data_IF_262109213381
#
_entry.id   IF_262109213381
#
_cell.length_a   1.000
_cell.length_b   1.000
_cell.length_c   1.000
_cell.angle_alpha   90.00
_cell.angle_beta   90.00
_cell.angle_gamma   90.00
#
_symmetry.space_group_name_H-M   'P 1'
#
loop_
_entity.id
_entity.type
_entity.pdbx_description
1 polymer ?
#
# COMPACT_ATOMS: atom_id res chain seq x y z
N UNK A 1 -53.05 -25.49 47.59
CA UNK A 1 -52.70 -24.69 46.83
C UNK A 1 -50.88 -24.53 46.72
N UNK A 2 -50.13 -24.80 45.55
CA UNK A 2 -48.82 -24.70 45.40
C UNK A 2 -48.97 -24.15 44.18
N UNK A 3 -48.59 -23.22 44.51
CA UNK A 3 -48.01 -21.87 43.35
C UNK A 3 -46.72 -22.25 42.62
N UNK A 4 -45.91 -22.80 41.34
CA UNK A 4 -45.54 -22.97 41.15
C UNK A 4 -44.65 -21.72 40.01
N UNK A 5 -43.31 -21.10 40.32
CA UNK A 5 -43.14 -20.16 40.20
C UNK A 5 -41.89 -20.67 38.77
N UNK A 6 -42.15 -20.25 37.21
CA UNK A 6 -41.28 -20.57 36.24
C UNK A 6 -40.24 -20.11 36.32
N UNK A 7 -39.15 -19.96 36.44
CA UNK A 7 -37.83 -19.10 35.84
C UNK A 7 -38.01 -18.56 34.16
N UNK A 8 -38.16 -17.84 33.91
CA UNK A 8 -37.79 -17.59 32.52
C UNK A 8 -36.15 -17.20 32.61
N UNK A 9 -35.47 -17.93 32.10
CA UNK A 9 -33.86 -17.86 32.10
C UNK A 9 -33.91 -17.33 30.49
N UNK A 10 -33.06 -16.05 30.18
CA UNK A 10 -33.08 -15.14 28.94
C UNK A 10 -31.41 -15.23 28.18
N UNK A 11 -31.75 -16.18 27.99
CA UNK A 11 -30.29 -16.48 27.28
C UNK A 11 -29.89 -15.67 26.40
N UNK A 12 -29.18 -14.48 26.79
CA UNK A 12 -28.31 -13.74 25.87
C UNK A 12 -27.07 -13.97 24.98
N UNK A 13 -27.70 -14.29 24.00
CA UNK A 13 -26.09 -14.75 22.73
C UNK A 13 -25.97 -13.33 22.70
N UNK A 14 -24.89 -13.22 23.31
CA UNK A 14 -23.88 -12.14 22.40
C UNK A 14 -22.95 -13.21 21.31
N UNK A 15 -23.83 -13.00 20.43
CA UNK A 15 -23.14 -12.73 18.86
C UNK A 15 -21.61 -11.92 18.73
N UNK A 16 -20.71 -12.46 19.57
CA UNK A 16 -18.79 -11.85 19.37
C UNK A 16 -19.09 -11.95 17.77
N UNK A 17 -19.22 -10.53 17.06
CA UNK A 17 -18.79 -10.79 15.29
C UNK A 17 -17.33 -10.16 15.47
N UNK A 18 -16.60 -11.50 15.17
CA UNK A 18 -15.59 -11.23 15.16
C UNK A 18 -15.20 -10.53 13.70
N UNK A 19 -14.85 -9.72 14.08
CA UNK A 19 -13.97 -8.59 12.84
C UNK A 19 -13.16 -9.51 12.50
N UNK A 20 -12.47 -10.35 11.66
CA UNK A 20 -11.74 -10.90 10.80
C UNK A 20 -10.38 -9.92 9.81
N UNK A 21 -9.89 -9.00 10.97
CA UNK A 21 -9.17 -8.24 10.13
C UNK A 21 -8.32 -9.30 9.11
N UNK A 22 -8.43 -8.99 7.76
CA UNK A 22 -8.11 -9.93 7.22
C UNK A 22 -6.06 -9.11 7.03
N UNK A 23 -5.69 -9.70 8.12
CA UNK A 23 -3.77 -9.56 8.29
C UNK A 23 -3.56 -9.02 6.46
N UNK A 24 -3.18 -8.47 5.54
CA UNK A 24 -2.48 -8.69 4.58
C UNK A 24 -1.72 -9.51 4.50
N UNK A 25 -0.86 -10.51 3.76
CA UNK A 25 0.37 -11.53 4.20
C UNK A 25 1.12 -10.37 4.53
N UNK A 26 2.17 -10.66 5.77
CA UNK A 26 3.28 -10.12 5.93
C UNK A 26 4.37 -10.40 5.16
N UNK A 27 4.97 -9.72 4.56
CA UNK A 27 5.76 -9.85 3.54
C UNK A 27 7.26 -10.51 4.31
N UNK A 28 7.90 -11.31 4.19
CA UNK A 28 9.25 -11.53 4.85
C UNK A 28 10.54 -11.62 4.25
N UNK A 29 11.53 -11.26 5.24
CA UNK A 29 12.58 -11.22 4.38
C UNK A 29 12.77 -13.28 4.18
N UNK A 30 14.06 -13.16 2.86
CA UNK A 30 13.70 -14.63 2.27
C UNK A 30 15.23 -15.29 3.62
N UNK A 31 14.76 -16.54 3.61
CA UNK A 31 15.15 -17.26 5.02
C UNK A 31 16.65 -17.27 4.82
N UNK A 32 17.21 -16.94 6.08
CA UNK A 32 18.39 -17.32 6.38
C UNK A 32 19.41 -18.66 6.34
N UNK A 33 19.97 -19.34 5.58
CA UNK A 33 20.73 -20.48 5.45
C UNK A 33 21.97 -20.49 6.21
N UNK A 34 22.55 -19.48 6.16
CA UNK A 34 23.94 -19.19 6.57
C UNK A 34 24.32 -19.42 7.73
N UNK A 35 25.47 -19.63 8.42
CA UNK A 35 25.88 -20.03 9.57
C UNK A 35 26.02 -19.07 11.06
N UNK A 36 26.04 -17.67 10.76
CA UNK A 36 26.42 -16.24 11.21
C UNK A 36 25.27 -16.82 12.61
N UNK A 37 25.62 -16.25 13.69
CA UNK A 37 25.19 -15.60 15.26
C UNK A 37 24.68 -14.29 14.85
N UNK A 38 25.60 -13.76 14.31
CA UNK A 38 25.37 -11.67 14.09
C UNK A 38 24.12 -11.86 12.92
N UNK A 39 22.55 -10.90 13.42
CA UNK A 39 21.58 -10.57 13.17
C UNK A 39 22.25 -9.32 11.40
N UNK A 40 23.20 -8.70 11.93
CA UNK A 40 23.88 -7.53 11.35
C UNK A 40 24.39 -8.35 9.94
N UNK A 41 24.91 -9.62 10.10
CA UNK A 41 25.88 -10.46 9.09
C UNK A 41 25.47 -11.34 8.38
N UNK A 42 23.91 -11.71 9.01
CA UNK A 42 22.99 -12.26 8.27
C UNK A 42 22.00 -11.55 7.41
N UNK A 43 21.65 -10.19 8.12
CA UNK A 43 21.05 -9.29 6.84
C UNK A 43 21.85 -8.52 5.75
N UNK A 44 23.35 -8.68 5.98
CA UNK A 44 24.12 -8.17 4.79
C UNK A 44 24.34 -8.57 3.86
N UNK A 45 24.12 -10.45 4.54
CA UNK A 45 24.71 -11.65 3.49
C UNK A 45 23.21 -11.94 2.23
N UNK A 46 22.05 -10.99 3.20
CA UNK A 46 20.91 -10.95 2.02
C UNK A 46 20.43 -9.62 1.24
N UNK A 47 21.65 -9.26 1.24
CA UNK A 47 21.66 -7.83 0.58
C UNK A 47 20.84 -6.44 1.23
N UNK A 48 20.51 -6.67 2.95
CA UNK A 48 19.52 -6.03 3.53
C UNK A 48 20.71 -4.90 4.29
N UNK A 49 20.30 -3.56 4.46
CA UNK A 49 20.71 -2.97 5.64
C UNK A 49 20.87 -3.38 6.91
N UNK A 50 22.32 -3.30 7.68
CA UNK A 50 22.40 -4.09 8.46
C UNK A 50 22.75 -2.97 10.11
N UNK A 51 22.25 -1.59 9.26
CA UNK A 51 22.72 -0.67 10.47
C UNK A 51 21.24 -0.50 12.04
N UNK A 52 21.80 0.34 12.91
CA UNK A 52 20.97 -0.19 14.00
C UNK A 52 19.69 0.59 13.56
N UNK A 53 20.04 1.82 12.84
CA UNK A 53 18.09 2.15 12.77
C UNK A 53 17.54 1.61 11.51
N UNK A 54 17.83 0.56 10.48
CA UNK A 54 17.19 -0.33 9.98
C UNK A 54 16.64 -1.09 10.62
N UNK A 55 17.80 -1.95 12.11
CA UNK A 55 17.28 -3.17 12.90
C UNK A 55 15.52 -2.76 13.83
N UNK A 56 15.98 -1.14 14.40
CA UNK A 56 15.46 -0.63 14.67
C UNK A 56 13.64 -0.96 14.21
N UNK A 57 13.77 -0.67 13.12
CA UNK A 57 12.34 -0.27 12.19
C UNK A 57 12.35 -2.10 12.11
N UNK A 58 12.82 -2.95 11.66
CA UNK A 58 12.54 -4.52 11.61
C UNK A 58 12.45 -5.41 12.89
N UNK A 59 12.83 -4.77 14.34
CA UNK A 59 12.64 -4.94 15.38
C UNK A 59 11.18 -4.94 15.77
N UNK A 60 11.00 -3.65 15.27
CA UNK A 60 9.43 -2.83 15.94
C UNK A 60 8.04 -4.18 15.11
N UNK A 61 8.29 -4.54 13.28
CA UNK A 61 7.75 -4.49 12.50
C UNK A 61 7.98 -5.78 13.05
N UNK A 62 8.25 -6.91 14.22
CA UNK A 62 8.28 -8.53 14.34
C UNK A 62 8.33 -8.81 16.24
N UNK A 63 7.25 -6.91 17.06
CA UNK A 63 7.08 -7.34 18.02
C UNK A 63 8.07 -7.61 19.05
N UNK A 64 9.56 -6.79 18.67
CA UNK A 64 10.68 -6.68 19.55
C UNK A 64 10.44 -5.23 19.89
N UNK A 65 9.78 -4.93 21.21
CA UNK A 65 9.55 -3.26 21.30
C UNK A 65 11.11 -3.13 22.37
N UNK A 66 11.02 -1.75 22.59
CA UNK A 66 12.19 -1.16 22.39
C UNK A 66 13.19 -1.49 22.78
N UNK A 67 13.54 -1.80 21.22
CA UNK A 67 14.42 -2.41 20.52
C UNK A 67 16.19 -1.45 20.78
N UNK A 68 17.25 -2.25 21.72
CA UNK A 68 18.38 -1.27 21.86
C UNK A 68 19.80 -2.08 21.21
N UNK A 69 18.95 -3.08 20.54
CA UNK A 69 20.33 -4.04 19.76
C UNK A 69 21.21 -4.82 20.41
N UNK A 70 20.06 -5.06 22.26
CA UNK A 70 21.01 -6.36 22.96
C UNK A 70 21.06 -7.80 22.41
N UNK A 71 21.96 -7.88 23.08
CA UNK A 71 22.31 -9.55 22.38
C UNK A 71 21.06 -10.69 22.50
N UNK A 72 19.61 -10.72 23.50
CA UNK A 72 18.57 -11.57 23.56
C UNK A 72 17.94 -10.89 21.79
N UNK A 73 17.75 -9.50 21.54
CA UNK A 73 16.97 -8.94 20.69
C UNK A 73 17.41 -9.27 19.64
N UNK A 74 18.73 -9.07 19.36
CA UNK A 74 19.45 -9.59 18.29
C UNK A 74 19.44 -11.17 17.82
N UNK A 75 19.49 -12.13 19.02
CA UNK A 75 19.18 -13.23 19.23
C UNK A 75 17.81 -13.37 18.40
N UNK A 76 16.80 -13.14 19.00
CA UNK A 76 15.21 -13.31 18.51
C UNK A 76 14.96 -13.08 17.33
N UNK A 77 15.65 -11.82 16.69
CA UNK A 77 15.76 -11.39 15.19
C UNK A 77 16.13 -12.37 13.96
N UNK A 78 17.59 -12.77 14.67
CA UNK A 78 18.11 -13.92 13.55
C UNK A 78 17.43 -15.40 13.90
N UNK A 79 16.61 -15.26 14.66
CA UNK A 79 15.67 -16.84 14.82
C UNK A 79 14.88 -16.59 14.28
N UNK A 80 14.07 -15.52 13.94
CA UNK A 80 12.64 -15.76 13.24
C UNK A 80 13.48 -14.84 11.62
N UNK A 81 14.54 -14.70 10.91
CA UNK A 81 15.09 -14.92 9.90
C UNK A 81 15.40 -16.29 9.47
N UNK A 82 15.96 -16.92 10.19
CA UNK A 82 16.87 -18.32 10.40
C UNK A 82 15.21 -19.23 9.76
N UNK A 83 14.08 -19.30 10.60
CA UNK A 83 12.74 -19.61 10.56
C UNK A 83 12.02 -19.35 8.92
N UNK A 84 12.67 -18.05 8.41
CA UNK A 84 11.53 -17.33 7.08
C UNK A 84 10.79 -17.07 7.83
N UNK A 85 10.81 -16.56 8.99
CA UNK A 85 9.33 -15.48 9.35
C UNK A 85 9.38 -13.87 9.87
N UNK A 86 10.87 -13.36 9.88
CA UNK A 86 10.87 -11.99 9.69
C UNK A 86 10.53 -11.29 9.08
N UNK A 87 9.50 -10.45 9.69
CA UNK A 87 8.68 -9.67 8.75
C UNK A 87 10.20 -8.61 8.32
N UNK A 88 9.66 -8.21 6.93
CA UNK A 88 10.19 -7.05 6.13
C UNK A 88 9.79 -6.13 6.19
N UNK A 89 10.15 -4.80 6.79
CA UNK A 89 9.51 -3.52 7.17
C UNK A 89 9.65 -2.49 6.43
N UNK A 90 10.68 -2.87 5.26
CA UNK A 90 10.70 -2.58 4.08
C UNK A 90 9.91 -2.91 2.59
N UNK A 91 9.10 -3.80 2.99
CA UNK A 91 8.69 -4.71 2.23
C UNK A 91 6.85 -4.27 3.17
N UNK A 92 6.69 -4.12 4.27
CA UNK A 92 5.53 -3.60 4.72
C UNK A 92 5.11 -2.60 3.99
N UNK A 93 4.11 -3.06 3.10
CA UNK A 93 2.84 -1.80 1.97
C UNK A 93 3.49 -1.70 0.84
N UNK A 94 3.73 -2.14 -0.05
CA UNK A 94 4.04 -1.92 -1.80
C UNK A 94 4.04 -3.16 -2.59
N UNK A 95 3.91 -2.60 -3.78
CA UNK A 95 4.07 -3.65 -4.90
C UNK A 95 5.84 -4.15 -5.49
N UNK A 96 6.01 -5.04 -5.20
CA UNK A 96 7.41 -6.01 -5.26
C UNK A 96 8.02 -4.96 -6.88
N UNK A 97 9.03 -5.32 -6.78
CA UNK A 97 9.63 -4.36 -8.42
C UNK A 97 9.72 -5.77 -9.42
N UNK A 98 8.94 -6.53 -9.24
CA UNK A 98 8.82 -8.01 -10.15
C UNK A 98 7.27 -7.40 -10.19
N UNK A 99 6.44 -7.17 -9.64
CA UNK A 99 4.90 -6.54 -9.69
C UNK A 99 5.22 -5.63 -10.72
N UNK A 100 5.83 -4.41 -10.14
CA UNK A 100 5.87 -3.48 -11.11
C UNK A 100 6.79 -2.86 -12.71
N UNK A 101 7.57 -4.45 -12.75
CA UNK A 101 8.27 -4.61 -13.81
C UNK A 101 7.26 -5.10 -14.97
N UNK A 102 6.40 -5.78 -14.36
CA UNK A 102 5.66 -6.53 -15.42
C UNK A 102 4.36 -5.34 -16.12
N UNK A 103 4.21 -3.71 -15.37
CA UNK A 103 3.38 -3.14 -16.09
C UNK A 103 4.46 -1.91 -16.91
N UNK A 104 3.90 -1.66 -18.04
CA UNK A 104 4.13 -0.59 -18.83
C UNK A 104 3.60 0.51 -18.26
N UNK A 105 4.69 1.56 -18.16
CA UNK A 105 4.58 2.95 -17.83
C UNK A 105 3.74 3.77 -18.54
N UNK A 106 2.80 4.57 -18.73
CA UNK A 106 1.82 5.31 -19.33
C UNK A 106 2.24 7.32 -18.77
N UNK A 107 2.28 7.69 -19.95
CA UNK A 107 2.42 8.99 -19.63
C UNK A 107 1.10 9.58 -19.89
N UNK A 108 0.68 10.28 -19.44
CA UNK A 108 0.01 11.22 -19.63
C UNK A 108 -0.63 12.42 -21.12
N UNK A 109 -1.46 12.44 -21.63
CA UNK A 109 -2.24 12.91 -22.57
C UNK A 109 -2.62 14.70 -21.86
N UNK A 110 -2.71 15.65 -22.13
CA UNK A 110 -3.63 17.02 -21.54
C UNK A 110 -4.54 16.59 -20.67
N UNK A 111 -4.35 17.02 -19.19
CA UNK A 111 -5.66 16.82 -18.16
C UNK A 111 -6.08 15.36 -18.12
N UNK A 112 -4.87 14.44 -18.26
CA UNK A 112 -5.55 12.80 -18.27
C UNK A 112 -4.54 12.55 -17.70
N UNK A 113 -3.90 12.90 -15.98
CA UNK A 113 -3.50 12.58 -14.92
C UNK A 113 -4.35 11.58 -14.48
N UNK A 114 -5.66 11.67 -13.99
CA UNK A 114 -6.61 10.62 -12.95
C UNK A 114 -6.71 9.93 -13.81
N UNK A 115 -7.25 9.61 -14.66
CA UNK A 115 -7.06 7.97 -15.93
C UNK A 115 -5.89 7.79 -16.07
N UNK A 116 -4.94 8.17 -16.42
CA UNK A 116 -3.68 7.34 -16.95
C UNK A 116 -2.94 7.00 -15.78
N UNK A 117 -3.21 7.68 -14.32
CA UNK A 117 -2.90 7.30 -12.98
C UNK A 117 -3.94 5.59 -12.65
N UNK A 118 -5.17 6.00 -13.11
CA UNK A 118 -5.78 4.81 -12.76
C UNK A 118 -5.46 3.57 -13.35
N UNK A 119 -5.36 3.86 -14.79
CA UNK A 119 -5.06 2.85 -15.79
C UNK A 119 -4.22 2.07 -15.68
N UNK A 120 -2.49 2.94 -14.74
CA UNK A 120 -1.45 1.95 -14.50
C UNK A 120 -1.79 1.24 -13.08
N UNK A 121 -2.57 1.63 -11.87
CA UNK A 121 -3.12 0.71 -10.79
C UNK A 121 -4.15 -0.11 -11.19
N UNK A 122 -5.02 -0.25 -11.93
CA UNK A 122 -5.53 -1.65 -12.55
C UNK A 122 -4.65 -2.41 -13.21
N UNK A 123 -3.96 -1.88 -14.04
CA UNK A 123 -2.99 -2.60 -14.71
C UNK A 123 -1.74 -3.44 -13.77
N UNK A 124 -1.11 -2.93 -12.77
CA UNK A 124 -0.85 -3.71 -11.74
C UNK A 124 -1.73 -4.67 -10.90
N UNK A 125 -3.01 -4.19 -10.75
CA UNK A 125 -3.64 -5.28 -9.75
C UNK A 125 -3.79 -6.56 -10.85
N UNK A 126 -4.07 -6.10 -12.16
CA UNK A 126 -4.41 -7.30 -13.26
C UNK A 126 -2.88 -8.28 -13.84
N UNK A 127 -1.77 -7.38 -13.36
CA UNK A 127 -0.61 -8.00 -13.41
C UNK A 127 -0.47 -7.68 -14.88
N UNK A 128 -0.76 -6.97 -16.03
CA UNK A 128 -0.52 -6.76 -17.26
C UNK A 128 -0.96 -5.00 -17.63
N UNK A 129 -0.69 -4.88 -19.11
CA UNK A 129 -1.03 -3.74 -19.68
C UNK A 129 -1.99 -4.32 -20.27
N UNK A 130 -3.50 -4.07 -19.76
CA UNK A 130 -4.37 -4.42 -20.49
C UNK A 130 -5.33 -3.25 -20.53
N UNK A 131 -5.26 -2.02 -19.60
CA UNK A 131 -5.79 -1.07 -20.15
C UNK A 131 -5.26 0.03 -20.48
N UNK A 132 -5.61 1.54 -20.84
CA UNK A 132 -5.03 2.11 -21.47
C UNK A 132 -5.99 3.52 -20.96
N UNK A 133 -5.10 4.22 -21.01
CA UNK A 133 -5.60 5.82 -20.50
C UNK A 133 -7.64 5.76 -21.07
N UNK A 134 -7.72 5.69 -22.22
CA UNK A 134 -9.07 6.23 -22.61
C UNK A 134 -10.24 5.06 -21.86
N UNK A 135 -9.87 3.65 -21.50
CA UNK A 135 -10.24 3.16 -21.00
C UNK A 135 -10.78 3.42 -19.74
N UNK A 136 -10.29 4.43 -18.91
CA UNK A 136 -10.24 5.00 -17.69
C UNK A 136 -11.18 6.42 -18.52
N UNK A 137 -11.64 7.20 -18.92
CA UNK A 137 -12.20 8.20 -19.80
C UNK A 137 -14.05 7.46 -20.27
N UNK A 138 -14.46 7.52 -19.69
CA UNK A 138 -16.19 6.80 -19.50
C UNK A 138 -16.52 7.95 -19.49
N UNK A 139 -17.70 7.90 -20.47
CA UNK A 139 -18.36 9.13 -21.03
C UNK A 139 -18.00 10.86 -20.85
N UNK A 140 -17.01 11.29 -20.65
CA UNK A 140 -16.29 12.78 -21.06
C UNK A 140 -16.31 12.61 -19.46
N UNK A 141 -16.60 11.58 -18.04
CA UNK A 141 -16.23 12.11 -16.96
C UNK A 141 -15.32 10.48 -16.67
N UNK A 142 -14.04 11.71 -16.14
CA UNK A 142 -13.03 10.41 -15.84
C UNK A 142 -13.20 9.91 -14.64
N UNK A 143 -12.91 8.69 -14.44
CA UNK A 143 -13.17 7.56 -14.02
C UNK A 143 -14.15 6.86 -12.78
N UNK A 144 -15.15 8.05 -12.97
CA UNK A 144 -16.15 7.62 -12.33
C UNK A 144 -17.20 6.61 -12.62
N UNK A 145 -16.69 5.41 -13.64
CA UNK A 145 -17.29 3.94 -13.96
C UNK A 145 -16.17 3.14 -12.68
N UNK A 146 -14.75 3.78 -12.07
CA UNK A 146 -14.34 2.62 -11.58
C UNK A 146 -14.66 2.22 -10.12
N UNK A 147 -15.71 3.20 -9.29
CA UNK A 147 -16.26 3.39 -8.02
C UNK A 147 -17.42 1.84 -7.77
N UNK A 148 -17.02 0.82 -7.36
CA UNK A 148 -17.51 -0.31 -7.17
C UNK A 148 -17.19 -1.28 -8.33
N UNK A 149 -16.12 -0.80 -9.37
CA UNK A 149 -16.24 -1.74 -10.41
C UNK A 149 -15.01 -3.20 -9.66
N UNK A 150 -15.08 -4.31 -10.47
CA UNK A 150 -14.68 -5.32 -10.18
C UNK A 150 -12.90 -5.71 -10.78
N UNK A 151 -12.31 -5.98 -10.09
CA UNK A 151 -10.94 -6.20 -11.38
C UNK A 151 -9.97 -7.62 -10.90
N UNK A 152 -10.40 -8.97 -11.52
CA UNK A 152 -9.85 -10.19 -11.24
C UNK A 152 -8.28 -9.22 -11.38
N UNK A 153 -7.23 -9.64 -10.17
CA UNK A 153 -6.08 -10.02 -10.10
C UNK A 153 -5.11 -10.86 -10.65
N UNK A 154 -3.96 -10.65 -10.51
CA UNK A 154 -2.70 -11.81 -11.41
C UNK A 154 -2.30 -12.75 -9.98
N UNK A 155 -3.12 -12.72 -9.41
CA UNK A 155 -3.26 -13.62 -8.73
C UNK A 155 -4.39 -14.61 -8.17
N UNK A 156 -5.27 -14.01 -9.04
CA UNK A 156 -6.67 -14.96 -9.22
C UNK A 156 -7.94 -14.65 -7.73
N UNK A 157 -7.54 -13.67 -7.35
CA UNK A 157 -8.51 -12.62 -6.40
C UNK A 157 -9.20 -11.49 -7.11
N UNK A 158 -10.25 -11.08 -6.38
CA UNK A 158 -11.55 -10.19 -6.81
C UNK A 158 -10.99 -8.84 -6.32
N UNK A 159 -10.94 -7.84 -6.68
CA UNK A 159 -10.35 -6.80 -5.97
C UNK A 159 -11.64 -5.78 -6.84
N UNK A 160 -12.30 -4.87 -5.33
CA UNK A 160 -13.10 -4.01 -5.45
C UNK A 160 -12.73 -2.61 -5.94
N UNK A 161 -12.98 -1.79 -6.80
CA UNK A 161 -12.06 -0.09 -6.75
C UNK A 161 -13.58 1.01 -5.81
N UNK A 162 -12.38 1.75 -5.07
CA UNK A 162 -13.57 2.75 -4.24
C UNK A 162 -12.85 4.14 -4.68
N UNK A 163 -13.68 4.72 -5.43
CA UNK A 163 -13.76 6.43 -5.60
C UNK A 163 -13.29 7.42 -4.91
N UNK A 164 -12.98 8.07 -3.96
CA UNK A 164 -13.60 9.27 -3.49
C UNK A 164 -12.68 10.54 -4.76
N UNK A 165 -14.01 11.42 -5.09
CA UNK A 165 -13.41 11.89 -6.05
C UNK A 165 -12.55 13.41 -5.87
N UNK A 166 -12.40 14.53 -7.01
CA UNK A 166 -11.93 15.94 -6.74
C UNK A 166 -12.48 16.59 -5.70
N UNK A 167 -13.95 16.12 -5.72
CA UNK A 167 -14.83 16.82 -4.39
C UNK A 167 -14.84 16.56 -3.34
N UNK A 168 -13.99 15.29 -2.96
CA UNK A 168 -13.89 14.92 -1.94
C UNK A 168 -13.21 15.50 -0.23
N UNK A 169 -13.54 16.26 0.51
CA UNK A 169 -13.06 17.05 1.44
C UNK A 169 -12.26 16.48 1.99
N UNK A 170 -12.22 15.29 2.76
CA UNK A 170 -12.00 14.44 3.81
C UNK A 170 -10.66 15.16 4.63
N UNK A 171 -9.55 14.37 5.36
CA UNK A 171 -8.49 14.92 5.53
C UNK A 171 -7.74 14.18 4.73
N UNK A 172 -6.50 15.23 5.50
CA UNK A 172 -4.73 14.27 4.85
C UNK A 172 -5.04 12.83 5.64
N UNK A 173 -5.21 13.13 7.23
CA UNK A 173 -5.44 11.62 7.71
C UNK A 173 -5.87 10.74 6.99
N UNK A 174 -6.67 10.63 6.45
CA UNK A 174 -7.45 9.45 6.13
C UNK A 174 -7.02 9.12 4.79
N UNK A 175 -6.51 9.97 4.08
CA UNK A 175 -5.39 9.94 2.81
C UNK A 175 -4.47 9.21 3.38
N UNK A 176 -3.95 9.19 3.91
CA UNK A 176 -2.51 8.91 4.22
C UNK A 176 -3.00 7.12 5.18
N UNK A 177 -4.22 7.59 5.75
CA UNK A 177 -4.46 5.81 6.56
C UNK A 177 -4.84 5.09 5.17
N UNK A 178 -5.43 5.57 3.89
CA UNK A 178 -5.59 4.73 3.34
C UNK A 178 -5.23 4.13 2.39
N UNK A 179 -3.99 5.13 1.97
CA UNK A 179 -2.61 4.78 1.26
C UNK A 179 -2.06 3.76 2.06
N UNK A 180 -1.82 3.89 3.28
CA UNK A 180 -0.96 2.62 4.48
C UNK A 180 -1.72 1.70 4.31
N UNK A 181 -3.28 1.89 4.65
CA UNK A 181 -3.92 0.20 4.37
C UNK A 181 -3.49 -0.29 2.82
N UNK A 182 -3.87 0.08 1.52
CA UNK A 182 -3.42 -0.22 0.39
C UNK A 182 -2.08 -0.88 -0.14
N UNK A 183 -1.16 -0.13 0.86
CA UNK A 183 -0.17 -0.40 0.58
C UNK A 183 0.56 -1.77 1.34
N UNK A 184 0.04 -1.64 2.41
CA UNK A 184 -0.01 -2.79 3.71
C UNK A 184 -0.23 -4.05 3.15
N UNK A 185 -1.10 -4.26 2.31
CA UNK A 185 -2.10 -5.42 1.27
C UNK A 185 -1.23 -5.67 -0.01
N UNK A 186 -0.12 -4.79 -0.50
CA UNK A 186 -0.01 -4.87 -1.54
C UNK A 186 -0.09 -4.42 -3.08
N UNK A 187 -0.94 -3.33 -2.65
CA UNK A 187 -2.00 -3.29 -3.22
C UNK A 187 -1.52 -1.50 -3.94
N UNK A 188 -1.29 -0.89 -5.19
CA UNK A 188 -1.50 0.43 -5.89
C UNK A 188 -2.38 1.09 -5.13
N UNK A 189 -2.52 2.79 -5.24
CA UNK A 189 -3.30 3.21 -4.78
C UNK A 189 -3.20 4.57 -5.42
N UNK A 190 -4.26 5.88 -6.64
CA UNK A 190 -4.13 6.59 -7.29
C UNK A 190 -4.16 7.85 -5.75
N UNK A 191 -3.84 8.31 -5.55
CA UNK A 191 -3.88 9.39 -5.01
C UNK A 191 -3.78 11.12 -5.47
N UNK A 192 -4.87 11.95 -5.19
CA UNK A 192 -4.89 13.47 -5.02
C UNK A 192 -3.49 14.23 -4.51
N UNK A 193 -3.06 15.00 -5.50
CA UNK A 193 -1.64 15.58 -4.87
C UNK A 193 -1.19 16.81 -5.57
N UNK A 194 -0.07 17.86 -4.99
CA UNK A 194 0.00 19.25 -5.58
C UNK A 194 1.43 19.53 -5.37
N UNK A 195 2.04 20.21 -6.02
CA UNK A 195 3.09 20.99 -6.01
C UNK A 195 3.34 22.10 -5.56
N UNK A 196 4.58 23.04 -5.38
CA UNK A 196 4.69 24.61 -5.98
C UNK A 196 4.06 25.11 -7.36
N UNK A 197 4.02 23.93 -7.80
CA UNK A 197 3.94 24.68 -9.83
C UNK A 197 2.91 24.10 -10.14
N UNK A 198 2.00 22.91 -9.20
CA UNK A 198 0.63 22.25 -9.61
C UNK A 198 -0.14 22.21 -8.53
N UNK A 199 -1.42 22.57 -8.59
CA UNK A 199 -2.62 22.70 -7.58
C UNK A 199 -3.59 21.64 -7.71
N UNK A 200 -3.23 20.30 -8.52
CA UNK A 200 -4.51 19.56 -9.01
C UNK A 200 -3.30 18.83 -9.92
N UNK A 201 -2.99 17.19 -9.42
CA UNK A 201 -2.59 16.09 -9.86
C UNK A 201 -2.95 14.92 -9.35
N UNK A 202 -2.65 13.66 -10.06
CA UNK A 202 -3.04 12.54 -9.51
C UNK A 202 -2.29 11.61 -9.70
N UNK A 203 -1.34 11.01 -8.98
CA UNK A 203 -0.40 9.93 -9.03
C UNK A 203 -0.21 8.39 -8.48
N UNK A 204 0.12 7.15 -8.49
CA UNK A 204 0.59 6.33 -8.34
C UNK A 204 1.11 6.32 -7.16
N UNK A 205 0.52 5.92 -5.99
CA UNK A 205 0.98 5.21 -5.01
C UNK A 205 1.60 3.64 -5.21
N UNK A 206 2.84 3.29 -5.06
CA UNK A 206 3.23 1.97 -5.20
C UNK A 206 4.32 1.48 -4.08
N UNK A 207 4.38 2.54 -3.01
CA UNK A 207 5.31 1.51 -2.45
C UNK A 207 5.74 2.40 -1.19
N UNK A 208 6.78 2.13 -0.42
CA UNK A 208 7.86 2.94 0.40
C UNK A 208 9.29 2.81 -0.02
N UNK A 209 10.53 3.48 0.26
CA UNK A 209 11.53 3.67 0.13
C UNK A 209 12.25 2.62 1.76
N UNK A 210 13.43 2.45 1.53
CA UNK A 210 14.21 2.30 2.90
C UNK A 210 14.08 2.83 4.21
N UNK A 211 13.56 4.51 4.21
CA UNK A 211 13.26 5.46 4.68
C UNK A 211 12.21 5.64 5.28
N UNK A 212 10.69 5.24 4.46
CA UNK A 212 9.52 5.21 5.11
C UNK A 212 8.64 5.97 3.89
N UNK A 213 9.80 6.63 2.78
CA UNK A 213 9.08 7.97 2.04
C UNK A 213 8.63 6.88 1.24
N UNK A 214 6.48 7.45 0.73
CA UNK A 214 6.41 7.13 -0.30
C UNK A 214 6.79 7.25 -1.98
N UNK A 215 6.78 5.98 -2.42
CA UNK A 215 7.17 6.04 -3.71
C UNK A 215 5.96 5.72 -5.04
N UNK A 216 6.14 6.56 -5.74
CA UNK A 216 5.19 6.60 -6.64
C UNK A 216 5.76 7.03 -7.52
N UNK A 217 4.30 6.61 -8.64
CA UNK A 217 5.08 6.76 -10.69
C UNK A 217 3.78 8.11 -11.00
N UNK A 218 4.60 8.85 -11.66
CA UNK A 218 4.03 10.38 -11.69
C UNK A 218 3.71 10.23 -13.68
N UNK A 219 2.40 10.33 -13.80
CA UNK A 219 2.08 9.87 -14.97
C UNK A 219 2.62 11.19 -16.16
N UNK A 220 3.07 12.40 -15.57
CA UNK A 220 3.29 13.53 -16.54
C UNK A 220 4.78 13.71 -16.74
N UNK A 221 5.22 12.49 -16.12
CA UNK A 221 6.87 12.74 -16.11
C UNK A 221 7.12 12.40 -17.70
N UNK A 222 8.30 12.45 -18.28
CA UNK A 222 9.00 12.34 -19.76
C UNK A 222 9.60 10.37 -19.08
N UNK A 223 8.67 10.00 -19.35
CA UNK A 223 9.36 8.54 -19.25
C UNK A 223 8.67 7.83 -20.18
N UNK A 224 8.95 6.16 -20.21
CA UNK A 224 8.80 5.22 -20.74
C UNK A 224 9.15 3.94 -20.49
N UNK A 225 8.87 2.82 -20.55
CA UNK A 225 9.16 1.20 -20.08
C UNK A 225 8.41 0.94 -18.97
N UNK A 226 9.06 0.31 -18.30
CA UNK A 226 8.60 -0.58 -17.07
C UNK A 226 7.92 0.48 -15.85
N UNK A 227 7.08 0.14 -15.28
CA UNK A 227 6.98 1.29 -14.05
C UNK A 227 7.56 1.30 -12.53
N UNK A 228 8.50 0.54 -12.74
CA UNK A 228 10.00 0.19 -11.90
C UNK A 228 11.05 1.30 -11.86
N UNK A 229 10.81 1.42 -13.21
CA UNK A 229 12.04 2.63 -13.53
C UNK A 229 11.94 4.01 -13.42
N UNK A 230 10.41 3.87 -13.20
CA UNK A 230 9.51 5.68 -13.45
C UNK A 230 9.33 5.85 -11.84
N UNK A 231 9.85 4.74 -10.91
CA UNK A 231 9.37 5.21 -9.39
C UNK A 231 10.07 5.62 -9.10
N UNK A 232 9.55 6.84 -8.14
CA UNK A 232 10.80 8.19 -7.38
C UNK A 232 9.57 8.24 -6.16
N UNK A 233 10.07 8.66 -4.77
CA UNK A 233 9.88 9.70 -4.15
C UNK A 233 9.49 10.45 -3.88
N UNK A 234 7.69 10.80 -3.69
CA UNK A 234 6.97 11.80 -3.65
C UNK A 234 7.87 13.03 -3.42
N UNK A 235 8.23 13.26 -2.50
CA UNK A 235 9.70 14.25 -1.41
C UNK A 235 10.12 14.60 -2.73
N UNK A 236 10.65 13.32 -3.33
CA UNK A 236 12.01 13.81 -4.61
C UNK A 236 11.49 14.93 -5.74
N UNK A 237 10.23 14.69 -5.73
CA UNK A 237 9.32 15.26 -6.93
C UNK A 237 8.31 16.04 -6.81
N UNK A 238 8.78 16.72 -5.51
CA UNK A 238 8.19 17.77 -4.89
C UNK A 238 6.63 17.79 -4.40
N UNK A 239 6.20 16.45 -4.47
CA UNK A 239 4.53 16.65 -3.82
C UNK A 239 3.90 16.61 -2.76
N UNK A 240 2.91 16.77 -2.57
CA UNK A 240 2.15 16.54 -0.89
C UNK A 240 0.46 15.78 -1.16
N UNK A 241 0.03 15.56 -0.54
CA UNK A 241 -0.96 14.82 -0.70
C UNK A 241 -2.20 16.25 -1.22
N UNK A 242 -3.47 16.00 -1.60
CA UNK A 242 -4.54 16.97 -1.27
C UNK A 242 -4.03 17.82 -2.82
N UNK A 243 -5.82 18.14 -3.24
CA UNK A 243 -5.44 19.24 -4.03
C UNK A 243 -5.90 20.34 -3.85
N UNK A 244 -4.93 21.77 -4.18
CA UNK A 244 -4.93 23.21 -3.48
C UNK A 244 -5.94 23.66 -4.48
N UNK A 245 -6.35 23.65 -5.33
CA UNK A 245 -7.26 25.04 -6.47
C UNK A 245 -8.44 24.85 -5.84
N UNK A 246 -8.99 23.77 -4.72
CA UNK A 246 -10.29 24.62 -4.13
C UNK A 246 -9.95 25.39 -2.99
N UNK A 247 -11.17 26.25 -2.14
CA UNK A 247 -10.73 27.06 -0.60
C UNK A 247 -10.47 25.98 -0.28
N UNK A 248 -10.88 24.69 0.73
CA UNK A 248 -10.41 24.20 1.02
C UNK A 248 -9.37 22.96 0.75
N UNK A 249 -8.21 21.92 0.64
CA UNK A 249 -8.27 21.16 0.41
C UNK A 249 -8.78 20.15 0.48
N UNK A 250 -9.15 19.26 -0.93
CA UNK A 250 -9.55 18.13 -1.46
C UNK A 250 -8.67 16.73 -1.52
N UNK A 251 -8.91 15.51 -0.70
CA UNK A 251 -7.90 14.36 -0.43
C UNK A 251 -9.18 13.50 -1.07
N UNK A 252 -9.04 13.17 -2.74
CA UNK A 252 -9.72 12.44 -3.27
C UNK A 252 -8.48 10.99 -3.35
N UNK A 253 -8.91 10.03 -3.89
CA UNK A 253 -8.21 8.95 -3.94
C UNK A 253 -8.69 7.51 -4.99
N UNK A 254 -8.18 6.85 -5.33
CA UNK A 254 -8.58 5.63 -6.36
C UNK A 254 -7.87 4.18 -5.16
N UNK A 255 -8.87 3.60 -4.03
CA UNK A 255 -7.96 2.46 -4.05
C UNK A 255 -8.67 1.18 -4.24
N UNK A 256 -8.03 0.17 -3.83
CA UNK A 256 -8.77 -1.36 -4.60
C UNK A 256 -8.71 -2.01 -3.26
N UNK A 257 -9.71 -2.94 -3.05
CA UNK A 257 -9.78 -3.87 -1.85
C UNK A 257 -10.47 -5.46 -2.18
N UNK A 258 -9.61 -6.33 -1.84
CA UNK A 258 -9.78 -7.91 -2.01
C UNK A 258 -11.27 -7.64 -1.45
N UNK A 259 -11.98 -8.84 -2.27
CA UNK A 259 -13.59 -9.07 -1.91
C UNK A 259 -13.70 -10.65 -1.05
#
# INVERSE_FOLDING_TARGET
>A
MKKRFAAATLALCLTLSALTATAGAASYFPRYTGNSVSIAVALNALGVDPSYSNRTGIAAANGISGYRGTAAQNTRMLQLLKQGVLIDPSATGGLTAANLSRVSFLRQDKNTCKATAAAMAVNLIVGGNRYSTADMIYSGVLCRSLNGELYTGSDGNTYRATYKTDSYVGSRNELNAAVDAALSNGLPIVAAVHSSTTRHHWIVIVGRDANGNYLAVDPARNGSGAMASQAKTMASMGYSFGLTDYATPHYGYISFQQR
#
